data_IF_208733448888
#
_entry.id   IF_208733448888
#
_cell.length_a   1.000
_cell.length_b   1.000
_cell.length_c   1.000
_cell.angle_alpha   90.00
_cell.angle_beta   90.00
_cell.angle_gamma   90.00
#
_symmetry.space_group_name_H-M   'P 1'
#
loop_
_entity.id
_entity.type
_entity.pdbx_description
1 polymer ?
#
# COMPACT_ATOMS: atom_id res chain seq x y z
N UNK A 1 49.16 61.41 -33.99
CA UNK A 1 47.56 60.34 -33.82
C UNK A 1 48.12 59.22 -33.02
N UNK A 2 47.90 58.83 -31.92
CA UNK A 2 48.05 57.27 -31.44
C UNK A 2 46.58 57.11 -31.35
N UNK A 3 46.59 56.05 -31.91
CA UNK A 3 45.51 54.89 -32.04
C UNK A 3 45.48 54.13 -31.35
N UNK A 4 44.80 54.37 -29.98
CA UNK A 4 44.37 52.73 -29.08
C UNK A 4 43.64 51.91 -29.30
N UNK A 5 43.99 50.81 -29.69
CA UNK A 5 43.78 49.60 -29.81
C UNK A 5 43.03 49.02 -28.23
N UNK A 6 41.47 48.91 -27.78
CA UNK A 6 40.96 48.75 -26.98
C UNK A 6 40.84 46.91 -27.12
N UNK A 7 40.98 46.26 -26.28
CA UNK A 7 40.99 44.96 -26.59
C UNK A 7 39.57 44.33 -26.07
N UNK A 8 38.72 44.05 -26.89
CA UNK A 8 37.44 43.16 -26.28
C UNK A 8 37.88 42.27 -25.81
N UNK A 9 37.83 42.14 -24.30
CA UNK A 9 37.46 40.47 -23.18
C UNK A 9 36.11 40.15 -23.83
N UNK A 10 36.29 38.92 -24.68
CA UNK A 10 34.66 38.16 -24.24
C UNK A 10 34.79 37.69 -23.15
N UNK A 11 33.92 37.47 -22.09
CA UNK A 11 33.59 36.79 -20.92
C UNK A 11 33.01 35.54 -21.52
N UNK A 12 33.65 34.30 -21.86
CA UNK A 12 32.68 33.27 -21.79
C UNK A 12 32.23 32.56 -20.65
N UNK A 13 30.46 32.96 -20.04
CA UNK A 13 30.22 32.89 -18.73
C UNK A 13 29.70 31.06 -19.12
N UNK A 14 30.52 29.94 -18.67
CA UNK A 14 29.82 28.81 -18.70
C UNK A 14 28.93 28.48 -17.39
N UNK A 15 27.85 28.70 -18.06
CA UNK A 15 26.40 28.40 -17.43
C UNK A 15 26.71 26.67 -16.56
N UNK A 16 26.95 26.83 -15.70
CA UNK A 16 27.45 25.08 -15.08
C UNK A 16 25.38 24.88 -14.80
N UNK A 17 25.24 23.62 -15.55
CA UNK A 17 23.58 23.09 -15.65
C UNK A 17 23.71 22.61 -14.24
N UNK A 18 23.78 22.48 -13.25
CA UNK A 18 23.65 21.75 -12.05
C UNK A 18 22.32 20.59 -12.61
N UNK A 19 22.84 19.52 -12.96
CA UNK A 19 21.58 19.07 -13.04
C UNK A 19 21.65 18.07 -11.64
N UNK A 20 20.29 18.73 -10.75
CA UNK A 20 19.60 18.42 -9.51
C UNK A 20 19.01 16.35 -9.66
N UNK A 21 20.02 15.75 -9.29
CA UNK A 21 19.46 14.45 -9.15
C UNK A 21 18.45 14.64 -8.26
N UNK A 22 17.78 14.26 -8.29
CA UNK A 22 16.04 14.41 -7.80
C UNK A 22 16.00 13.00 -6.59
N UNK A 23 16.54 13.33 -5.49
CA UNK A 23 17.28 12.42 -4.65
C UNK A 23 15.43 10.94 -4.73
N UNK A 24 16.18 9.85 -4.55
CA UNK A 24 14.94 8.62 -4.82
C UNK A 24 14.35 9.24 -3.64
N UNK A 25 12.65 8.78 -3.69
CA UNK A 25 12.14 9.21 -2.19
C UNK A 25 12.62 8.03 -1.30
N UNK A 26 12.74 8.40 -0.27
CA UNK A 26 13.82 7.78 1.10
C UNK A 26 12.04 6.75 1.25
N UNK A 27 12.10 5.65 1.45
CA UNK A 27 11.10 4.71 1.80
C UNK A 27 11.38 4.77 3.14
N UNK A 28 10.52 5.63 3.78
CA UNK A 28 10.35 5.77 5.04
C UNK A 28 9.51 4.64 5.83
N UNK A 29 10.17 3.64 6.56
CA UNK A 29 9.86 2.65 7.13
C UNK A 29 8.61 2.51 7.63
N UNK A 30 7.64 2.09 7.08
CA UNK A 30 6.37 1.78 7.07
C UNK A 30 5.77 1.29 8.43
N UNK A 31 5.44 1.49 9.81
CA UNK A 31 4.95 1.11 10.86
C UNK A 31 4.77 -0.50 10.43
N UNK A 32 5.72 -1.67 10.97
CA UNK A 32 5.79 -2.52 10.40
C UNK A 32 5.25 -3.26 11.90
N UNK A 33 3.63 -3.27 11.75
CA UNK A 33 2.91 -4.27 12.56
C UNK A 33 3.91 -6.18 12.99
N UNK A 34 3.89 -6.17 13.99
CA UNK A 34 4.27 -8.18 14.11
C UNK A 34 4.04 -8.11 15.23
N UNK A 35 3.87 -9.56 15.21
CA UNK A 35 3.34 -10.61 16.75
C UNK A 35 4.18 -11.99 16.54
N UNK A 36 4.83 -12.60 17.64
CA UNK A 36 5.02 -13.52 17.36
C UNK A 36 4.93 -14.47 16.29
N UNK A 37 5.34 -15.75 15.30
CA UNK A 37 4.57 -16.22 14.58
C UNK A 37 3.84 -17.42 15.23
N UNK A 38 3.00 -18.29 14.59
CA UNK A 38 2.41 -19.37 15.09
C UNK A 38 3.12 -20.20 15.34
N UNK A 39 3.06 -20.97 16.30
CA UNK A 39 4.02 -22.22 16.82
C UNK A 39 3.74 -23.31 15.27
N UNK A 40 3.15 -24.18 14.90
CA UNK A 40 2.46 -24.65 14.25
C UNK A 40 3.43 -24.37 12.68
N UNK A 41 3.71 -23.09 12.37
CA UNK A 41 3.96 -22.35 11.11
C UNK A 41 2.77 -21.63 10.72
N UNK A 42 3.49 -20.93 9.75
CA UNK A 42 2.82 -20.04 8.62
C UNK A 42 1.48 -20.96 8.50
N UNK A 43 0.45 -19.87 8.44
CA UNK A 43 -1.31 -20.15 7.95
C UNK A 43 -0.92 -19.83 6.13
N UNK A 44 -2.11 -20.91 6.16
CA UNK A 44 -2.14 -20.94 4.47
C UNK A 44 -3.15 -20.36 4.39
N UNK A 45 -3.61 -19.22 3.55
CA UNK A 45 -4.56 -18.43 3.33
C UNK A 45 -4.81 -18.13 1.86
N UNK A 46 -5.67 -18.10 1.16
CA UNK A 46 -5.68 -17.54 -0.01
C UNK A 46 -6.74 -16.35 0.06
N UNK A 47 -6.15 -15.54 -0.69
CA UNK A 47 -6.86 -14.11 -1.14
C UNK A 47 -8.09 -14.11 -2.31
N UNK A 48 -9.01 -13.70 -2.48
CA UNK A 48 -10.24 -13.70 -3.27
C UNK A 48 -10.23 -12.49 -4.12
N UNK A 49 -10.93 -11.74 -3.44
CA UNK A 49 -11.28 -10.70 -3.84
C UNK A 49 -10.85 -9.53 -2.45
N UNK A 50 -10.67 -8.23 -3.18
CA UNK A 50 -10.25 -7.23 -2.09
C UNK A 50 -10.45 -5.73 -3.14
N UNK A 51 -11.37 -5.22 -3.05
CA UNK A 51 -11.68 -4.11 -3.92
C UNK A 51 -12.15 -3.07 -3.49
N UNK A 52 -12.00 -1.64 -3.97
CA UNK A 52 -12.90 -1.08 -3.94
C UNK A 52 -14.12 -0.84 -4.20
N UNK A 53 -14.84 -0.47 -2.30
CA UNK A 53 -16.72 -1.09 -2.89
C UNK A 53 -17.15 0.40 -2.61
N UNK A 54 -16.16 1.63 -2.80
CA UNK A 54 -16.58 3.03 -2.39
C UNK A 54 -17.39 3.38 -3.57
N UNK A 55 -17.33 3.40 -4.38
CA UNK A 55 -17.84 3.79 -6.03
C UNK A 55 -17.24 5.00 -5.93
N UNK A 56 -16.51 5.62 -5.41
CA UNK A 56 -15.97 7.13 -5.47
C UNK A 56 -15.05 7.20 -6.71
N UNK A 57 -15.62 8.23 -7.07
CA UNK A 57 -14.40 8.81 -8.23
C UNK A 57 -14.09 10.59 -8.28
N UNK A 58 -13.14 10.52 -8.80
CA UNK A 58 -12.19 12.07 -8.82
C UNK A 58 -13.18 12.65 -9.35
N UNK A 59 -13.21 14.21 -8.94
CA UNK A 59 -13.97 15.44 -9.45
C UNK A 59 -14.57 15.21 -11.72
N UNK A 60 -13.74 14.88 -12.03
CA UNK A 60 -13.91 14.52 -13.33
C UNK A 60 -14.83 13.15 -14.05
N UNK A 61 -15.28 11.80 -12.99
CA UNK A 61 -16.09 11.35 -13.09
C UNK A 61 -15.00 10.05 -14.29
N UNK A 62 -14.15 10.22 -14.50
CA UNK A 62 -13.36 8.95 -15.33
C UNK A 62 -12.59 8.27 -14.46
N UNK A 63 -11.97 8.49 -13.46
CA UNK A 63 -11.13 7.98 -12.44
C UNK A 63 -11.16 7.76 -11.19
N UNK A 64 -11.09 6.50 -10.49
CA UNK A 64 -11.14 6.38 -9.12
C UNK A 64 -10.37 7.24 -8.28
N UNK A 65 -11.49 7.72 -7.08
CA UNK A 65 -10.95 8.12 -5.83
C UNK A 65 -9.46 7.39 -5.24
N UNK A 66 -9.92 5.94 -5.04
CA UNK A 66 -9.32 5.06 -4.67
C UNK A 66 -8.61 4.41 -5.35
N UNK A 67 -7.29 3.65 -5.14
CA UNK A 67 -6.52 2.65 -6.23
C UNK A 67 -7.41 1.39 -6.49
N UNK A 68 -7.33 0.69 -7.60
CA UNK A 68 -8.05 -0.37 -7.93
C UNK A 68 -7.31 -1.81 -7.65
N UNK A 69 -5.61 -1.38 -7.23
CA UNK A 69 -4.82 -2.08 -6.72
C UNK A 69 -4.92 -2.73 -5.59
N UNK A 70 -5.74 -2.41 -4.12
CA UNK A 70 -6.55 -2.71 -3.01
C UNK A 70 -5.78 -3.91 -2.74
N UNK A 71 -5.95 -5.07 -3.42
CA UNK A 71 -5.93 -6.87 -3.25
C UNK A 71 -4.30 -6.70 -3.17
N UNK A 72 -3.26 -6.10 -3.84
CA UNK A 72 -1.93 -6.05 -3.95
C UNK A 72 -1.38 -5.94 -2.41
N UNK A 73 -1.82 -4.68 -2.09
CA UNK A 73 -1.68 -4.12 -0.83
C UNK A 73 -1.71 -5.45 0.40
N UNK A 74 -2.81 -5.85 0.22
CA UNK A 74 -3.35 -6.97 1.15
C UNK A 74 -2.71 -8.09 0.94
N UNK A 75 -2.22 -8.32 0.21
CA UNK A 75 -1.12 -9.67 -0.34
C UNK A 75 0.23 -9.36 0.49
N UNK A 76 0.69 -8.18 -0.23
CA UNK A 76 2.04 -7.64 0.56
C UNK A 76 1.64 -7.23 2.03
N UNK A 77 0.67 -6.73 2.80
CA UNK A 77 0.86 -7.20 4.27
C UNK A 77 0.53 -8.36 5.08
N UNK A 78 -0.18 -9.10 4.39
CA UNK A 78 0.05 -10.61 4.38
C UNK A 78 0.83 -11.28 4.79
N UNK A 79 1.84 -11.10 3.15
CA UNK A 79 3.04 -12.07 3.29
C UNK A 79 4.63 -11.36 3.78
N UNK A 80 4.35 -9.96 4.24
CA UNK A 80 5.61 -9.14 5.00
C UNK A 80 5.18 -9.20 6.53
N UNK A 81 3.92 -9.65 7.04
CA UNK A 81 3.74 -9.37 8.15
C UNK A 81 4.54 -10.33 9.33
N UNK A 82 5.00 -9.98 9.95
CA UNK A 82 6.16 -10.54 11.05
C UNK A 82 7.14 -11.16 10.36
N UNK A 83 7.92 -10.43 9.42
CA UNK A 83 9.15 -10.92 8.54
C UNK A 83 8.81 -11.85 7.90
N UNK A 84 7.59 -12.21 7.16
CA UNK A 84 6.85 -13.14 6.06
C UNK A 84 7.04 -14.62 7.40
N UNK A 85 6.36 -14.63 8.31
CA UNK A 85 6.56 -16.03 9.02
C UNK A 85 5.22 -15.93 9.57
N UNK A 86 4.21 -15.34 9.20
CA UNK A 86 2.67 -15.38 9.71
C UNK A 86 1.94 -16.49 8.76
N UNK A 87 1.71 -15.71 7.84
CA UNK A 87 1.17 -16.37 6.65
C UNK A 87 1.86 -16.79 5.23
N UNK A 88 1.25 -17.80 4.08
CA UNK A 88 1.35 -18.02 3.30
C UNK A 88 0.66 -18.03 2.35
N UNK A 89 1.01 -17.01 1.84
CA UNK A 89 -0.66 -16.24 0.33
C UNK A 89 -0.55 -17.52 -0.69
N UNK A 90 -2.16 -17.96 -0.99
CA UNK A 90 -1.77 -18.77 -1.94
C UNK A 90 -2.73 -17.35 -3.05
N UNK A 91 -2.11 -17.70 -4.49
CA UNK A 91 -2.91 -16.95 -5.07
C UNK A 91 -4.28 -17.38 -5.64
N UNK A 92 -5.62 -16.90 -5.62
CA UNK A 92 -6.96 -17.35 -5.68
C UNK A 92 -7.32 -16.30 -6.61
N UNK A 93 -7.55 -14.89 -7.53
CA UNK A 93 -8.04 -14.18 -8.41
C UNK A 93 -7.90 -14.49 -9.22
N UNK A 94 -6.18 -15.16 -9.80
CA UNK A 94 -6.22 -15.58 -11.00
C UNK A 94 -5.80 -17.20 -11.62
N UNK A 95 -6.50 -18.07 -10.14
CA UNK A 95 -6.52 -19.32 -10.32
C UNK A 95 -6.83 -19.80 -11.39
N UNK A 96 -7.60 -19.45 -12.54
CA UNK A 96 -7.83 -20.15 -13.84
C UNK A 96 -6.35 -20.28 -14.98
N UNK A 97 -5.66 -18.84 -14.49
CA UNK A 97 -4.20 -18.95 -15.80
C UNK A 97 -3.12 -20.07 -14.88
N UNK A 98 -2.56 -19.87 -13.62
CA UNK A 98 -2.23 -21.38 -13.16
C UNK A 98 -2.82 -22.66 -13.31
N UNK A 99 -3.95 -23.03 -13.63
CA UNK A 99 -4.63 -24.05 -14.36
C UNK A 99 -4.15 -24.51 -15.54
N UNK A 100 -4.49 -23.34 -16.09
CA UNK A 100 -4.13 -23.45 -17.80
C UNK A 100 -2.68 -23.76 -17.92
N UNK A 101 -1.68 -22.75 -17.41
CA UNK A 101 -0.54 -22.86 -17.39
C UNK A 101 0.18 -25.09 -17.16
N UNK A 102 -0.22 -24.84 -15.81
CA UNK A 102 -0.35 -26.49 -15.41
C UNK A 102 -0.77 -27.59 -16.45
N UNK A 103 -1.75 -27.01 -17.45
CA UNK A 103 -1.81 -28.17 -17.93
C UNK A 103 -0.64 -27.87 -19.19
N UNK A 104 -0.58 -27.01 -19.84
CA UNK A 104 0.39 -26.97 -21.01
C UNK A 104 1.85 -27.63 -20.34
N UNK A 105 2.18 -27.87 -19.26
CA UNK A 105 3.13 -28.02 -18.48
C UNK A 105 2.94 -29.69 -18.67
N UNK A 106 1.94 -30.43 -18.12
CA UNK A 106 1.45 -31.52 -18.16
C UNK A 106 1.81 -32.07 -19.91
N UNK A 107 1.04 -31.50 -20.78
CA UNK A 107 0.97 -31.61 -22.38
C UNK A 107 2.59 -31.53 -22.59
N UNK A 108 3.21 -31.21 -22.30
CA UNK A 108 4.85 -30.94 -22.38
C UNK A 108 5.57 -31.81 -22.05
N UNK A 109 5.13 -32.28 -20.62
CA UNK A 109 5.74 -33.10 -20.06
C UNK A 109 5.82 -34.73 -20.65
N UNK A 110 4.08 -35.21 -21.63
CA UNK A 110 3.59 -36.07 -22.21
C UNK A 110 4.28 -36.21 -23.24
N UNK A 111 4.04 -35.20 -23.98
CA UNK A 111 4.92 -34.89 -25.54
C UNK A 111 6.89 -36.00 -25.29
N UNK A 112 7.16 -35.15 -24.57
CA UNK A 112 8.41 -36.04 -23.85
C UNK A 112 9.10 -36.82 -23.30
N UNK A 113 7.60 -37.76 -23.28
CA UNK A 113 7.92 -38.72 -21.80
C UNK A 113 8.41 -38.66 -21.12
N UNK A 114 8.26 -37.47 -19.98
CA UNK A 114 8.93 -37.25 -18.69
C UNK A 114 7.88 -38.42 -17.71
N UNK A 115 8.87 -38.96 -17.09
CA UNK A 115 8.62 -39.53 -15.74
C UNK A 115 8.26 -38.74 -14.22
N UNK A 116 8.40 -37.57 -14.42
CA UNK A 116 8.52 -36.08 -13.74
C UNK A 116 7.07 -35.62 -13.33
N UNK A 117 6.76 -36.01 -12.38
CA UNK A 117 5.47 -34.91 -12.04
C UNK A 117 5.20 -33.60 -11.81
N UNK A 118 4.34 -32.84 -12.19
CA UNK A 118 3.75 -31.27 -11.18
C UNK A 118 3.41 -32.20 -9.85
N UNK A 119 3.94 -31.26 -8.46
CA UNK A 119 3.79 -31.49 -7.49
C UNK A 119 2.15 -30.65 -7.40
N UNK A 120 1.50 -31.48 -6.06
CA UNK A 120 -0.07 -30.89 -5.94
C UNK A 120 0.10 -29.57 -5.25
N UNK A 121 -0.80 -28.88 -5.85
CA UNK A 121 -1.34 -27.56 -5.65
C UNK A 121 -1.62 -27.35 -3.87
N UNK A 122 -1.17 -26.03 -3.50
CA UNK A 122 -1.49 -26.33 -2.03
C UNK A 122 -3.28 -26.01 -1.92
N UNK A 123 -3.47 -26.36 -1.01
CA UNK A 123 -5.09 -25.37 -0.21
C UNK A 123 -4.90 -24.54 0.74
N UNK A 124 -5.60 -23.74 0.92
CA UNK A 124 -5.99 -22.44 1.45
C UNK A 124 -6.92 -23.05 2.86
N UNK A 125 -6.32 -23.41 3.86
CA UNK A 125 -7.58 -23.79 5.28
C UNK A 125 -8.54 -22.72 5.53
N UNK A 126 -8.18 -21.20 5.14
CA UNK A 126 -8.45 -19.86 5.43
C UNK A 126 -8.77 -18.88 4.18
N UNK A 127 -9.61 -18.41 3.90
CA UNK A 127 -9.97 -17.65 2.77
C UNK A 127 -9.98 -15.98 3.46
N UNK A 128 -9.32 -15.13 3.07
CA UNK A 128 -9.26 -13.58 3.06
C UNK A 128 -9.88 -12.77 2.48
N UNK A 129 -11.15 -12.31 2.32
CA UNK A 129 -11.66 -11.27 1.58
C UNK A 129 -12.52 -10.01 2.66
N UNK A 130 -12.10 -8.88 1.49
CA UNK A 130 -12.87 -7.66 1.83
C UNK A 130 -13.00 -6.71 0.90
N UNK A 131 -12.15 -5.31 1.42
CA UNK A 131 -12.56 -4.27 0.55
C UNK A 131 -12.29 -2.65 1.28
N UNK A 132 -12.33 -1.79 0.47
CA UNK A 132 -12.30 -0.05 0.96
C UNK A 132 -13.86 0.20 1.00
N UNK A 133 -14.38 0.21 1.83
CA UNK A 133 -15.38 0.31 2.16
C UNK A 133 -15.96 1.70 2.69
N UNK A 134 -14.64 2.58 3.14
CA UNK A 134 -15.30 4.00 3.20
C UNK A 134 -13.94 4.78 2.28
N UNK A 135 -14.17 6.34 1.82
CA UNK A 135 -13.11 7.00 1.93
C UNK A 135 -13.48 8.28 1.42
N UNK A 136 -13.08 9.21 2.16
CA UNK A 136 -13.28 11.05 2.72
C UNK A 136 -12.10 11.18 2.34
N UNK A 137 -11.59 12.31 1.63
CA UNK A 137 -10.88 13.25 1.57
C UNK A 137 -11.44 14.65 1.48
N UNK A 138 -10.88 15.25 2.63
CA UNK A 138 -11.17 16.74 3.20
C UNK A 138 -10.14 18.01 2.93
N UNK A 139 -10.47 18.61 2.39
CA UNK A 139 -9.35 19.75 2.20
C UNK A 139 -10.06 20.60 3.96
N UNK A 140 -8.62 21.13 4.58
CA UNK A 140 -8.65 21.29 5.85
C UNK A 140 -7.90 22.64 5.36
N UNK A 141 -8.63 23.92 5.52
CA UNK A 141 -7.79 25.26 5.55
C UNK A 141 -7.61 25.77 6.54
N UNK A 142 -6.54 25.96 7.66
CA UNK A 142 -5.91 26.25 8.71
C UNK A 142 -5.66 27.89 8.41
N UNK A 143 -7.59 27.61 9.48
CA UNK A 143 -7.79 29.39 10.22
C UNK A 143 -8.58 29.36 11.25
N UNK A 144 -7.67 29.38 12.50
CA UNK A 144 -8.12 29.59 13.92
C UNK A 144 -7.21 28.26 14.39
N UNK A 145 -6.33 28.42 14.89
CA UNK A 145 -5.81 28.35 16.41
C UNK A 145 -5.28 26.78 16.49
N UNK A 146 -5.43 25.68 15.77
CA UNK A 146 -5.07 24.32 15.69
C UNK A 146 -3.49 24.18 15.43
N UNK A 147 -2.85 24.18 16.43
CA UNK A 147 -1.21 23.66 16.47
C UNK A 147 -1.16 22.36 16.06
N UNK A 148 -1.25 21.54 15.53
CA UNK A 148 -1.56 19.87 14.95
C UNK A 148 -0.09 20.04 15.00
N UNK A 149 0.79 19.52 15.94
CA UNK A 149 2.15 19.42 15.71
C UNK A 149 3.06 20.05 15.29
N UNK A 150 2.86 21.28 15.49
CA UNK A 150 3.66 22.62 15.80
C UNK A 150 4.06 23.12 13.79
N UNK A 151 3.20 22.75 13.37
CA UNK A 151 2.81 22.94 11.88
C UNK A 151 2.29 24.63 11.61
N UNK A 152 2.45 25.31 11.09
CA UNK A 152 2.73 26.97 11.20
C UNK A 152 1.14 26.90 10.54
N UNK A 153 0.64 27.95 10.50
CA UNK A 153 -1.00 28.34 10.40
C UNK A 153 -1.46 28.63 8.65
N UNK A 154 -0.48 28.42 8.02
CA UNK A 154 -0.75 28.98 6.32
C UNK A 154 -0.89 27.98 5.16
N UNK A 155 -0.77 26.70 5.74
CA UNK A 155 -0.93 25.68 4.96
C UNK A 155 -1.98 24.38 4.66
N UNK A 156 -2.58 24.50 3.40
CA UNK A 156 -3.70 23.69 3.04
C UNK A 156 -3.36 22.07 3.81
N UNK A 157 -3.70 21.15 4.25
CA UNK A 157 -3.89 20.37 4.56
C UNK A 157 -5.46 19.10 4.03
N UNK A 158 -4.72 18.34 3.62
CA UNK A 158 -5.97 17.21 3.17
C UNK A 158 -5.55 16.39 4.34
N UNK A 159 -7.52 15.61 5.07
CA UNK A 159 -7.36 15.28 5.67
C UNK A 159 -8.36 13.65 4.93
N UNK A 160 -7.26 12.31 5.05
CA UNK A 160 -7.81 11.11 4.36
C UNK A 160 -8.33 10.48 5.36
N UNK A 161 -9.98 10.06 5.40
CA UNK A 161 -10.33 9.19 5.86
C UNK A 161 -10.42 7.82 5.03
N UNK A 162 -9.72 6.98 5.66
CA UNK A 162 -10.24 5.18 4.58
C UNK A 162 -10.53 4.31 5.61
N UNK A 163 -11.93 3.66 5.10
CA UNK A 163 -12.54 2.22 5.92
C UNK A 163 -12.21 0.91 5.28
N UNK A 164 -11.63 0.36 5.71
CA UNK A 164 -10.74 -1.11 5.48
C UNK A 164 -11.70 -2.29 5.82
N UNK A 165 -12.51 -3.13 5.03
CA UNK A 165 -12.89 -4.56 6.09
C UNK A 165 -12.24 -5.52 5.44
N UNK A 166 -12.00 -6.68 6.77
CA UNK A 166 -11.34 -7.72 6.19
C UNK A 166 -12.10 -9.06 7.12
N UNK A 167 -12.35 -10.38 6.39
CA UNK A 167 -12.83 -11.38 6.68
C UNK A 167 -12.08 -12.81 6.43
N UNK A 168 -11.95 -13.68 7.51
CA UNK A 168 -11.22 -15.24 7.48
C UNK A 168 -12.43 -15.92 7.97
N UNK A 169 -12.58 -16.93 6.71
CA UNK A 169 -13.72 -17.27 6.17
C UNK A 169 -12.95 -19.06 6.09
N UNK A 170 -13.82 -19.84 7.30
CA UNK A 170 -12.93 -21.14 7.11
C UNK A 170 -13.06 -21.99 5.90
N UNK A 171 -12.69 -22.66 5.22
CA UNK A 171 -12.84 -23.00 3.68
C UNK A 171 -13.81 -24.40 4.24
N UNK A 172 -13.09 -25.61 5.53
CA UNK A 172 -13.48 -26.25 5.84
C UNK A 172 -15.13 -25.95 6.29
N UNK A 173 -15.41 -25.24 7.37
CA UNK A 173 -17.14 -24.79 7.61
C UNK A 173 -17.90 -23.71 6.75
N UNK A 174 -17.16 -23.34 6.19
CA UNK A 174 -17.55 -21.54 5.76
C UNK A 174 -18.04 -20.77 7.10
N UNK A 175 -17.89 -20.49 8.09
CA UNK A 175 -18.15 -19.95 8.95
C UNK A 175 -16.88 -18.78 8.92
N UNK A 176 -17.16 -17.47 8.84
CA UNK A 176 -16.75 -16.59 9.77
C UNK A 176 -15.94 -16.26 10.74
N UNK A 177 -14.33 -16.51 10.34
CA UNK A 177 -13.77 -16.44 11.82
C UNK A 177 -13.85 -15.57 12.55
N UNK A 178 -13.30 -14.47 11.77
CA UNK A 178 -13.28 -12.91 12.13
C UNK A 178 -13.69 -12.02 11.02
N UNK A 179 -13.60 -10.80 11.40
CA UNK A 179 -14.22 -9.90 10.86
C UNK A 179 -13.97 -8.53 11.34
N UNK A 180 -13.00 -8.16 10.59
CA UNK A 180 -12.27 -6.66 10.46
C UNK A 180 -12.43 -5.47 10.16
N UNK A 181 -13.00 -4.51 10.88
CA UNK A 181 -13.27 -3.19 10.63
C UNK A 181 -12.27 -2.22 11.09
N UNK A 182 -11.63 -1.41 9.64
CA UNK A 182 -10.53 -0.31 10.23
C UNK A 182 -10.89 1.04 10.21
N UNK A 183 -10.70 1.69 10.67
CA UNK A 183 -10.91 3.22 9.83
C UNK A 183 -9.04 4.20 10.73
N UNK A 184 -9.00 4.69 9.27
CA UNK A 184 -7.75 5.37 9.73
C UNK A 184 -7.49 6.59 9.28
N UNK A 185 -7.20 7.88 9.44
CA UNK A 185 -7.63 9.02 8.91
C UNK A 185 -5.68 9.40 8.87
N UNK A 186 -5.69 9.78 7.94
CA UNK A 186 -3.67 10.47 7.54
C UNK A 186 -4.46 11.70 7.18
N UNK A 187 -3.39 12.69 7.96
CA UNK A 187 -3.15 14.56 7.18
C UNK A 187 -2.08 14.15 5.84
N UNK A 188 -2.11 14.98 5.21
CA UNK A 188 -1.09 15.16 4.05
C UNK A 188 -1.39 17.04 4.57
N UNK A 189 0.19 17.29 3.79
CA UNK A 189 0.35 18.79 3.82
C UNK A 189 1.38 18.50 2.30
N UNK A 190 0.94 19.88 1.49
CA UNK A 190 1.37 19.93 0.31
C UNK A 190 2.19 21.39 0.79
N UNK A 191 3.62 21.16 0.70
CA UNK A 191 4.46 22.79 0.83
C UNK A 191 4.71 22.68 -0.74
N UNK A 192 4.76 24.23 -0.96
CA UNK A 192 5.21 25.07 -1.90
C UNK A 192 6.37 24.42 -2.85
N UNK A 193 7.24 23.61 -2.21
CA UNK A 193 8.37 22.90 -2.95
C UNK A 193 8.39 21.26 -3.11
N UNK A 194 7.10 21.16 -3.58
CA UNK A 194 6.64 19.86 -3.65
C UNK A 194 6.59 18.43 -2.60
N UNK A 195 7.02 18.36 -1.59
CA UNK A 195 7.28 17.21 -0.67
C UNK A 195 5.68 17.47 -0.12
N UNK A 196 5.08 16.39 -0.11
CA UNK A 196 4.26 15.89 0.66
C UNK A 196 4.35 15.42 2.11
N UNK A 197 3.97 15.62 3.56
CA UNK A 197 3.92 14.83 4.87
C UNK A 197 3.05 14.55 4.90
N UNK A 198 3.05 13.28 5.41
CA UNK A 198 2.18 12.39 5.63
C UNK A 198 2.46 12.19 7.54
N UNK A 199 1.08 12.38 8.10
CA UNK A 199 0.87 12.16 9.61
C UNK A 199 -0.02 11.15 9.85
N UNK A 200 -0.14 10.27 10.55
CA UNK A 200 -0.85 9.18 11.14
C UNK A 200 -1.30 9.33 12.45
N UNK A 201 -2.32 10.00 12.35
CA UNK A 201 -3.56 10.18 13.76
C UNK A 201 -3.69 9.53 15.04
N UNK A 202 -3.54 8.23 14.59
CA UNK A 202 -3.66 6.93 15.43
C UNK A 202 -2.65 6.74 16.49
N UNK A 203 -1.86 7.26 15.99
CA UNK A 203 -0.05 6.63 17.06
C UNK A 203 0.68 8.12 17.38
N UNK A 204 0.42 9.66 16.84
CA UNK A 204 0.85 10.94 17.34
C UNK A 204 2.70 10.13 16.81
N UNK A 205 2.66 9.60 15.66
CA UNK A 205 3.92 9.41 14.71
C UNK A 205 3.70 9.83 13.79
N UNK A 206 4.74 10.72 13.55
CA UNK A 206 4.80 11.92 12.42
C UNK A 206 5.61 10.74 11.18
N UNK A 207 5.15 10.04 10.54
CA UNK A 207 5.97 9.48 9.51
C UNK A 207 5.94 10.62 7.97
N UNK A 208 7.21 11.16 7.40
CA UNK A 208 7.75 12.13 6.52
C UNK A 208 7.70 11.35 5.57
N UNK A 209 6.81 11.42 4.30
CA UNK A 209 6.92 10.59 2.91
C UNK A 209 7.23 11.50 1.94
N UNK A 210 8.11 11.68 1.46
CA UNK A 210 7.89 12.82 0.45
C UNK A 210 7.72 12.17 -0.94
N UNK A 211 6.40 12.57 -1.50
CA UNK A 211 6.04 12.33 -2.54
C UNK A 211 5.33 13.49 -3.82
N UNK A 212 5.13 13.27 -4.96
CA UNK A 212 5.41 14.21 -5.66
C UNK A 212 3.93 14.19 -7.14
N UNK A 213 2.74 13.61 -5.95
CA UNK A 213 1.27 13.08 -6.73
C UNK A 213 0.69 13.55 -6.04
N UNK A 214 -0.74 13.74 -6.41
CA UNK A 214 -1.72 13.75 -5.66
C UNK A 214 -2.35 12.57 -5.27
N UNK A 215 -2.20 11.02 -6.28
CA UNK A 215 -3.09 9.91 -6.11
C UNK A 215 -1.67 9.26 -4.95
N UNK A 216 -0.62 9.41 -4.91
CA UNK A 216 0.22 8.79 -3.24
C UNK A 216 -0.18 9.04 -2.53
N UNK A 217 -0.94 10.39 -1.90
CA UNK A 217 -2.05 10.05 -0.87
C UNK A 217 -2.80 9.47 -0.58
N UNK A 218 -3.97 8.95 -1.53
CA UNK A 218 -4.92 7.99 -1.30
C UNK A 218 -4.27 6.40 -1.11
N UNK A 219 -3.18 6.08 -1.90
CA UNK A 219 -2.30 4.91 -1.86
C UNK A 219 -2.33 4.89 -0.40
N UNK A 220 -0.96 5.81 -0.15
CA UNK A 220 -0.83 5.56 1.33
C UNK A 220 -1.49 5.50 2.20
N UNK A 221 -2.54 6.01 2.78
CA UNK A 221 -3.80 5.98 3.44
C UNK A 221 -4.63 4.55 2.77
N UNK A 222 -4.90 3.67 2.05
CA UNK A 222 -5.24 2.94 1.92
C UNK A 222 -4.36 1.68 1.97
N UNK A 223 -3.08 1.73 2.10
CA UNK A 223 -1.73 0.92 2.33
C UNK A 223 -1.56 0.94 3.93
N UNK A 224 -2.14 1.83 4.35
CA UNK A 224 -1.80 1.69 5.94
C UNK A 224 -3.07 1.50 6.70
N UNK A 225 -4.01 1.64 5.97
CA UNK A 225 -5.33 1.65 6.65
C UNK A 225 -5.04 -0.31 6.29
N UNK A 226 -5.05 -1.27 5.39
CA UNK A 226 -4.79 -2.57 4.88
C UNK A 226 -3.97 -3.24 5.62
N UNK A 227 -2.45 -2.81 6.22
CA UNK A 227 -1.71 -3.12 7.18
C UNK A 227 -2.14 -3.16 8.49
N UNK A 228 -2.79 -2.15 9.14
CA UNK A 228 -3.58 -2.14 9.97
C UNK A 228 -4.65 -3.26 10.25
N UNK A 229 -5.50 -3.53 9.02
CA UNK A 229 -6.20 -4.61 9.54
C UNK A 229 -5.74 -5.79 9.38
N UNK A 230 -4.57 -6.28 8.67
CA UNK A 230 -4.14 -7.32 8.86
C UNK A 230 -3.17 -7.65 10.47
N UNK A 231 -3.12 -6.53 10.92
CA UNK A 231 -2.42 -6.66 12.09
C UNK A 231 -3.93 -6.91 13.21
N UNK A 232 -4.69 -5.98 12.95
CA UNK A 232 -6.11 -6.40 13.71
C UNK A 232 -6.59 -7.76 13.84
N UNK A 233 -6.59 -8.41 12.52
CA UNK A 233 -6.90 -9.49 12.21
C UNK A 233 -5.94 -10.53 12.97
N UNK A 234 -5.08 -10.73 12.85
CA UNK A 234 -3.55 -11.46 13.61
C UNK A 234 -3.89 -11.50 15.22
N UNK A 235 -4.27 -10.29 15.87
CA UNK A 235 -4.68 -9.89 17.13
C UNK A 235 -6.17 -10.72 17.74
N UNK A 236 -6.94 -10.74 16.73
CA UNK A 236 -8.16 -11.01 16.88
C UNK A 236 -8.44 -12.22 16.84
N UNK A 237 -7.14 -13.37 15.34
CA UNK A 237 -7.29 -15.02 15.40
C UNK A 237 -6.56 -15.23 16.70
N UNK A 238 -5.34 -14.40 17.45
CA UNK A 238 -4.67 -15.12 18.86
C UNK A 238 -5.47 -15.09 19.95
N UNK A 239 -6.16 -14.35 19.72
CA UNK A 239 -7.31 -13.76 21.24
C UNK A 239 -8.28 -14.74 20.99
N UNK A 240 -9.07 -15.50 19.77
CA UNK A 240 -9.78 -16.60 19.43
C UNK A 240 -9.47 -17.93 19.16
N UNK A 241 -7.83 -18.04 19.51
CA UNK A 241 -7.23 -19.30 19.52
C UNK A 241 -7.51 -20.00 17.87
N UNK A 242 -7.76 -19.56 17.11
CA UNK A 242 -7.74 -19.90 15.69
C UNK A 242 -5.96 -20.18 15.37
N UNK A 243 -4.99 -19.72 15.39
CA UNK A 243 -3.98 -20.33 15.24
C UNK A 243 -2.67 -20.06 16.56
#
# INVERSE_FOLDING_TARGET
MKLYLLPLILLAACSNTTVTTIAQPEIVESIQYSSPPPKKGPIIVGVYSYADMTGQRQGTGLSSAVTQGAENYLIDGLKDYGTGKWFRVLERKNIENIVKERQIIRSAMEEANSESELPSMLYAGILVEGGIVGYDANVLSGGDGVRVFGIGVSDKYTKHTVTVAIRAISVATSEVLASILVEKEILSTTDNLTTTKFFDLDRKVIEIESGTTTNEESNYAVRSAVNKAVHELVLEGISNKLW
#
